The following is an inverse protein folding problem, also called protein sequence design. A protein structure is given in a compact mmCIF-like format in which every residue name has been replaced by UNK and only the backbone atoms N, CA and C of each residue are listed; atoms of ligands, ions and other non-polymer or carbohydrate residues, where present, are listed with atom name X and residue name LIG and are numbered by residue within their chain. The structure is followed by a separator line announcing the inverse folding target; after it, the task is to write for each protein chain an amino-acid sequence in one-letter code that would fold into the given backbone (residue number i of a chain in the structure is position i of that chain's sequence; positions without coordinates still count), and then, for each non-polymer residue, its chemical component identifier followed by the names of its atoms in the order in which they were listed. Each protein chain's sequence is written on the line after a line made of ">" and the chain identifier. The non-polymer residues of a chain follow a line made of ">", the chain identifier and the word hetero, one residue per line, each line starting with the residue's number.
data_IF_975013656046
#
_entry.id   IF_975013656046
#
_cell.length_a   1.000
_cell.length_b   1.000
_cell.length_c   1.000
_cell.angle_alpha   90.00
_cell.angle_beta   90.00
_cell.angle_gamma   90.00
#
_symmetry.space_group_name_H-M   'P 1'
#
loop_
_entity.id
_entity.type
_entity.pdbx_description
1 polymer ?
#
# COMPACT_ATOMS: atom_id res chain seq x y z
N UNK A 1 -16.68 16.56 -14.02
CA UNK A 1 -16.20 16.45 -12.73
C UNK A 1 -14.68 15.93 -12.70
N UNK A 2 -13.87 15.74 -11.30
CA UNK A 2 -12.43 15.58 -11.38
C UNK A 2 -12.30 14.54 -9.97
N UNK A 3 -11.70 13.57 -10.38
CA UNK A 3 -10.98 12.76 -9.40
C UNK A 3 -9.95 12.50 -8.88
N UNK A 4 -10.01 12.66 -7.70
CA UNK A 4 -8.60 12.69 -7.06
C UNK A 4 -8.40 11.41 -6.32
N UNK A 5 -7.03 11.04 -6.72
CA UNK A 5 -6.18 9.94 -5.76
C UNK A 5 -5.39 10.36 -4.72
N UNK A 6 -5.12 10.24 -3.72
CA UNK A 6 -4.00 10.23 -2.68
C UNK A 6 -3.41 9.11 -2.10
N UNK A 7 -2.14 8.97 -1.58
CA UNK A 7 -1.87 8.59 -0.36
C UNK A 7 -2.21 9.05 1.05
N UNK A 8 -2.63 8.22 1.69
CA UNK A 8 -2.92 8.22 2.90
C UNK A 8 -2.70 9.12 4.48
N UNK A 9 -2.65 9.53 4.98
CA UNK A 9 -4.30 9.20 5.49
C UNK A 9 -5.06 10.20 4.68
N UNK A 10 -6.45 9.72 4.08
CA UNK A 10 -7.66 10.61 3.80
C UNK A 10 -8.62 11.01 4.44
N UNK A 11 -9.17 11.86 4.75
CA UNK A 11 -10.68 12.77 5.36
C UNK A 11 -11.65 13.27 4.39
N UNK A 12 -12.46 11.99 3.63
CA UNK A 12 -13.33 11.79 2.44
C UNK A 12 -14.38 12.83 3.21
N UNK A 13 -14.87 13.02 4.53
CA UNK A 13 -16.19 13.75 4.34
C UNK A 13 -15.60 15.29 4.61
N UNK A 14 -14.20 15.32 5.34
CA UNK A 14 -13.55 16.62 5.47
C UNK A 14 -13.04 17.35 3.73
N UNK A 15 -12.85 16.82 2.64
CA UNK A 15 -12.37 16.68 1.29
C UNK A 15 -10.86 17.17 1.73
N UNK A 16 -9.95 16.49 2.96
CA UNK A 16 -8.40 16.70 3.14
C UNK A 16 -7.39 15.63 2.96
N UNK A 17 -6.25 15.79 3.03
CA UNK A 17 -5.54 14.85 3.14
C UNK A 17 -4.23 15.21 3.83
N UNK A 18 -3.86 13.92 4.73
CA UNK A 18 -2.19 14.18 5.53
C UNK A 18 -1.37 13.52 5.27
N UNK A 19 -0.83 13.10 3.90
CA UNK A 19 0.33 12.11 3.33
C UNK A 19 1.37 12.47 3.82
N UNK A 20 1.72 11.37 4.12
CA UNK A 20 3.52 10.83 5.10
C UNK A 20 4.64 11.71 4.19
N UNK A 21 3.86 11.54 2.84
CA UNK A 21 4.91 11.90 1.86
C UNK A 21 5.39 13.29 0.81
N UNK A 22 4.23 13.57 1.94
CA UNK A 22 4.15 15.37 2.11
C UNK A 22 4.11 16.12 3.35
N UNK A 23 5.10 16.48 3.69
CA UNK A 23 5.04 17.15 5.54
C UNK A 23 4.35 18.32 5.57
N UNK A 24 4.67 18.83 4.52
CA UNK A 24 3.33 20.23 4.86
C UNK A 24 2.09 20.04 4.57
N UNK A 25 1.46 19.02 4.32
CA UNK A 25 0.05 18.70 4.04
C UNK A 25 -0.07 18.19 5.44
N UNK A 26 -0.55 18.84 6.04
CA UNK A 26 -1.60 18.71 7.23
C UNK A 26 -3.22 18.80 7.27
N UNK A 27 -4.12 18.06 7.26
CA UNK A 27 -5.43 18.48 7.26
C UNK A 27 -5.73 19.33 5.81
N UNK A 28 -4.85 18.85 4.53
CA UNK A 28 -4.86 19.93 3.75
C UNK A 28 -6.05 20.01 2.71
N UNK A 29 -6.77 20.80 2.45
CA UNK A 29 -8.33 20.73 1.79
C UNK A 29 -8.04 20.63 0.61
N UNK A 30 -7.49 19.78 -0.09
CA UNK A 30 -7.51 19.31 -1.45
C UNK A 30 -8.65 19.64 -2.26
N UNK A 31 -9.71 18.51 -1.71
CA UNK A 31 -11.17 18.87 -2.54
C UNK A 31 -11.46 20.37 -3.08
N UNK A 32 -11.52 21.27 -2.00
CA UNK A 32 -11.71 22.84 -2.39
C UNK A 32 -10.65 23.41 -3.24
N UNK A 33 -8.92 23.12 -2.97
CA UNK A 33 -8.37 23.44 -4.16
C UNK A 33 -8.69 23.14 -5.05
N UNK A 34 -8.77 22.24 -5.15
CA UNK A 34 -9.55 21.81 -7.21
C UNK A 34 -10.46 21.92 -7.40
N UNK A 35 -11.05 22.32 -6.39
CA UNK A 35 -12.52 22.55 -6.93
C UNK A 35 -12.48 24.12 -7.37
N UNK A 36 -11.80 25.12 -6.52
CA UNK A 36 -11.52 26.42 -7.10
C UNK A 36 -10.82 26.61 -8.25
N UNK A 37 -9.71 25.62 -8.48
CA UNK A 37 -9.02 25.55 -9.61
C UNK A 37 -9.50 25.09 -11.05
N UNK A 38 -10.79 24.35 -10.97
CA UNK A 38 -11.32 23.85 -12.15
C UNK A 38 -12.90 24.68 -12.15
N UNK A 39 -13.64 24.74 -11.11
CA UNK A 39 -14.92 24.89 -11.22
C UNK A 39 -15.73 23.59 -11.37
N UNK A 40 -15.02 22.50 -10.98
CA UNK A 40 -15.57 21.71 -11.37
C UNK A 40 -16.08 20.46 -9.98
N UNK A 41 -17.05 19.94 -9.98
CA UNK A 41 -17.22 18.95 -8.83
C UNK A 41 -16.27 17.65 -8.31
N UNK A 42 -15.13 18.02 -7.11
CA UNK A 42 -14.05 17.21 -6.82
C UNK A 42 -14.86 15.82 -6.03
N UNK A 43 -14.34 14.43 -6.33
CA UNK A 43 -14.35 13.42 -5.63
C UNK A 43 -12.79 12.85 -5.14
N UNK A 44 -12.66 12.91 -3.99
CA UNK A 44 -11.69 12.23 -3.35
C UNK A 44 -11.56 10.37 -2.77
N UNK A 45 -10.48 9.97 -3.35
CA UNK A 45 -10.29 8.58 -2.41
C UNK A 45 -8.70 8.65 -2.46
N UNK A 46 -8.64 7.03 -1.70
CA UNK A 46 -7.45 6.72 -1.31
C UNK A 46 -7.16 5.88 -2.26
N UNK A 47 -5.84 6.20 -2.55
CA UNK A 47 -4.66 6.01 -3.74
C UNK A 47 -5.20 4.34 -4.04
N UNK A 48 -4.46 3.16 -3.10
CA UNK A 48 -5.05 2.11 -3.11
C UNK A 48 -6.59 1.59 -3.31
N UNK A 49 -7.46 2.14 -2.53
CA UNK A 49 -8.78 1.97 -3.47
C UNK A 49 -9.10 2.20 -4.92
N UNK A 50 -8.39 3.55 -4.77
CA UNK A 50 -8.53 3.94 -6.67
C UNK A 50 -7.50 2.82 -7.05
N UNK A 51 -6.74 2.10 -7.02
CA UNK A 51 -5.98 1.40 -7.51
C UNK A 51 -7.39 -0.10 -7.96
N UNK A 52 -7.58 -0.15 -6.54
CA UNK A 52 -8.34 -1.68 -6.53
C UNK A 52 -9.35 -1.31 -7.86
N UNK A 53 -9.94 -0.04 -7.53
CA UNK A 53 -11.56 0.14 -8.12
C UNK A 53 -10.84 0.12 -9.93
N UNK A 54 -9.85 0.79 -10.16
CA UNK A 54 -9.15 0.54 -11.89
C UNK A 54 -9.13 -0.54 -12.13
N UNK A 55 -8.91 -1.65 -10.90
CA UNK A 55 -8.64 -3.34 -11.62
C UNK A 55 -9.79 -4.12 -12.12
N UNK A 56 -10.61 -3.27 -10.49
CA UNK A 56 -12.12 -4.09 -10.71
C UNK A 56 -13.09 -3.44 -11.98
N UNK A 57 -12.86 -2.28 -12.71
CA UNK A 57 -13.55 -1.74 -13.82
C UNK A 57 -12.75 -2.31 -15.14
N UNK A 58 -11.65 -2.03 -15.21
CA UNK A 58 -10.60 -2.43 -16.48
C UNK A 58 -9.74 -3.62 -16.35
N UNK A 59 -9.23 -3.82 -15.71
CA UNK A 59 -7.93 -4.76 -15.15
C UNK A 59 -8.11 -6.41 -14.76
N UNK A 60 -7.39 -7.02 -13.94
CA UNK A 60 -7.65 -8.21 -13.49
C UNK A 60 -8.62 -8.95 -12.37
N UNK A 61 -9.35 -7.63 -12.07
CA UNK A 61 -11.03 -7.81 -10.86
C UNK A 61 -12.16 -7.62 -12.00
N UNK A 62 -12.05 -7.62 -13.28
CA UNK A 62 -13.64 -7.22 -13.90
C UNK A 62 -14.08 -8.14 -13.56
N UNK A 63 -15.30 -8.30 -13.44
CA UNK A 63 -16.75 -9.04 -13.14
C UNK A 63 -16.38 -9.57 -11.34
N UNK A 64 -15.38 -9.27 -10.68
CA UNK A 64 -15.49 -9.38 -9.46
C UNK A 64 -16.84 -8.72 -8.32
N UNK A 65 -17.40 -9.44 -7.57
CA UNK A 65 -18.48 -8.86 -6.69
C UNK A 65 -17.36 -8.34 -5.60
N UNK A 66 -16.83 -8.89 -4.93
CA UNK A 66 -15.87 -8.69 -4.24
C UNK A 66 -14.36 -9.10 -4.34
N UNK A 67 -13.18 -7.90 -4.36
CA UNK A 67 -12.08 -7.86 -4.06
C UNK A 67 -11.14 -6.89 -3.10
N UNK A 68 -10.24 -7.84 -2.75
CA UNK A 68 -9.26 -7.00 -2.59
C UNK A 68 -7.93 -6.82 -3.40
N UNK A 69 -7.80 -5.23 -3.71
CA UNK A 69 -6.54 -4.64 -4.83
C UNK A 69 -5.78 -4.75 -3.23
N UNK A 70 -3.96 -5.15 -3.45
CA UNK A 70 -3.29 -4.83 -3.00
C UNK A 70 -1.69 -4.58 -3.91
N UNK A 71 -1.20 -3.42 -3.37
CA UNK A 71 0.14 -2.88 -3.88
C UNK A 71 1.21 -3.50 -3.17
N UNK A 72 2.25 -4.03 -3.50
CA UNK A 72 3.25 -4.20 -2.52
C UNK A 72 4.56 -4.01 -3.58
N UNK A 73 4.60 -2.91 -2.60
CA UNK A 73 6.45 -1.96 -3.55
C UNK A 73 7.11 -1.59 -2.17
N UNK A 74 7.34 -0.18 -2.44
CA UNK A 74 8.24 0.90 -0.88
C UNK A 74 6.98 0.71 -0.08
N UNK A 75 5.73 0.61 0.13
CA UNK A 75 4.91 -0.15 1.10
C UNK A 75 3.77 -0.98 0.52
N UNK A 76 3.08 -1.11 1.69
CA UNK A 76 1.61 -2.36 0.87
C UNK A 76 0.78 -1.60 1.65
N UNK A 77 -0.03 -1.18 0.34
CA UNK A 77 -1.67 -0.37 0.24
C UNK A 77 -2.36 -1.16 -0.37
N UNK A 78 -3.73 -1.23 -0.16
CA UNK A 78 -5.05 -1.65 -0.30
C UNK A 78 -6.00 -0.74 -0.90
N UNK A 79 -6.83 -1.95 -1.23
CA UNK A 79 -8.63 -0.87 -1.87
C UNK A 79 -9.22 -2.33 -2.06
N UNK A 80 -10.62 -1.97 -1.28
CA UNK A 80 -11.45 -2.93 -1.01
C UNK A 80 -12.96 -2.41 -2.46
N UNK A 81 -13.06 -3.70 -2.83
CA UNK A 81 -14.93 -3.49 -4.14
C UNK A 81 -15.39 -4.57 -3.10
N UNK A 82 -16.62 -4.39 -3.06
CA UNK A 82 -17.41 -5.16 -1.98
C UNK A 82 -19.25 -4.56 -2.61
N UNK A 83 -19.53 -5.90 -3.15
CA UNK A 83 -20.73 -5.78 -3.97
C UNK A 83 -20.99 -5.22 -5.56
N UNK A 84 -19.39 -5.25 -5.70
CA UNK A 84 -19.33 -4.30 -7.14
C UNK A 84 -19.28 -2.83 -7.08
N UNK A 85 -19.06 -2.60 -5.55
CA UNK A 85 -18.81 -1.05 -5.38
C UNK A 85 -17.68 -0.79 -4.48
N UNK A 86 -17.01 0.33 -4.54
CA UNK A 86 -15.70 0.98 -3.73
C UNK A 86 -16.14 0.64 -2.50
N UNK A 87 -15.24 0.23 -1.55
CA UNK A 87 -15.49 0.45 0.10
C UNK A 87 -14.66 1.68 0.35
N UNK A 88 -14.87 2.47 1.12
CA UNK A 88 -14.13 3.53 1.43
C UNK A 88 -13.59 3.59 3.16
N UNK A 89 -14.78 2.67 3.53
CA UNK A 89 -15.24 2.75 5.31
C UNK A 89 -15.56 3.99 5.94
N UNK A 90 -15.27 4.61 7.09
CA UNK A 90 -15.59 5.63 7.78
C UNK A 90 -15.12 7.11 7.02
N UNK A 91 -13.96 7.09 6.93
CA UNK A 91 -12.86 8.51 6.51
C UNK A 91 -12.36 8.23 5.37
N UNK A 92 -12.37 7.37 4.58
CA UNK A 92 -11.89 6.86 2.85
C UNK A 92 -10.64 6.01 3.25
N UNK A 93 -9.77 5.38 4.88
CA UNK A 93 -9.05 4.58 4.97
C UNK A 93 -9.28 3.39 5.33
N UNK A 94 -10.30 2.73 4.54
CA UNK A 94 -10.63 1.01 4.60
C UNK A 94 -9.72 0.30 3.30
N UNK A 95 -9.31 -0.94 3.76
CA UNK A 95 -8.01 -1.17 3.17
C UNK A 95 -6.65 -1.17 3.14
N UNK A 96 -6.10 -0.51 4.56
CA UNK A 96 -4.72 -0.72 4.58
C UNK A 96 -4.17 -1.57 4.99
N UNK A 97 -4.26 -2.47 4.58
CA UNK A 97 -3.85 -3.84 4.84
C UNK A 97 -2.30 -4.54 5.17
N UNK A 98 -1.52 -2.91 4.89
CA UNK A 98 -0.50 -2.87 4.82
C UNK A 98 0.39 -2.85 6.24
N UNK A 99 -1.02 -2.55 7.25
CA UNK A 99 -0.73 -2.33 8.78
C UNK A 99 -1.68 -3.47 9.62
N UNK A 100 -1.93 -4.47 9.07
CA UNK A 100 -2.43 -5.89 9.80
C UNK A 100 -1.19 -6.48 10.12
N UNK A 101 -1.42 -6.62 11.47
CA UNK A 101 -0.15 -7.20 12.21
C UNK A 101 -0.25 -8.84 12.14
N UNK A 102 0.91 -9.11 11.68
CA UNK A 102 1.09 -10.83 11.30
C UNK A 102 2.67 -11.71 12.14
N UNK A 103 2.97 -10.19 12.71
CA UNK A 103 4.05 -10.94 13.81
C UNK A 103 4.38 -10.10 15.05
N UNK A 104 3.43 -10.46 15.89
CA UNK A 104 3.11 -9.88 17.33
C UNK A 104 4.36 -9.64 17.88
N UNK A 105 4.49 -8.61 18.77
CA UNK A 105 5.90 -8.06 19.20
C UNK A 105 7.37 -8.07 17.65
N UNK A 106 6.74 -7.50 16.47
CA UNK A 106 7.94 -7.85 15.89
C UNK A 106 8.08 -6.09 15.27
N UNK A 107 9.15 -5.53 14.54
CA UNK A 107 9.36 -4.31 14.01
C UNK A 107 8.44 -3.57 14.43
N UNK A 108 9.07 -2.35 14.60
CA UNK A 108 7.59 -0.95 14.36
C UNK A 108 7.55 -0.21 13.83
N UNK A 109 6.57 0.02 13.00
CA UNK A 109 6.23 0.96 12.10
C UNK A 109 5.42 1.85 12.12
N UNK A 110 6.26 2.48 10.74
CA UNK A 110 5.56 3.82 10.85
C UNK A 110 4.33 4.76 11.45
N UNK A 111 3.67 3.27 11.13
CA UNK A 111 1.85 3.36 11.63
C UNK A 111 1.34 3.66 13.27
N UNK A 112 2.90 3.57 13.81
CA UNK A 112 2.76 3.08 15.40
C UNK A 112 2.57 2.03 15.92
N UNK A 113 2.24 0.78 15.03
CA UNK A 113 2.02 -0.54 15.70
C UNK A 113 3.48 -1.18 15.45
N UNK A 114 3.65 -2.20 15.45
CA UNK A 114 4.31 -3.29 15.76
C UNK A 114 3.99 -4.39 15.03
N UNK A 115 4.65 -5.16 14.04
CA UNK A 115 4.55 -6.52 13.37
C UNK A 115 3.73 -6.48 12.29
N UNK A 116 3.44 -5.25 11.56
CA UNK A 116 2.86 -5.14 10.54
C UNK A 116 3.20 -5.89 8.85
N UNK A 117 2.74 -6.15 8.78
CA UNK A 117 2.93 -7.02 7.16
C UNK A 117 4.14 -6.22 6.37
N UNK A 118 3.93 -4.88 6.53
CA UNK A 118 4.82 -4.12 5.88
C UNK A 118 6.30 -4.00 6.08
N UNK A 119 6.17 -4.16 7.71
CA UNK A 119 7.36 -4.23 8.07
C UNK A 119 8.39 -5.51 7.25
N UNK A 120 8.03 -6.36 7.18
CA UNK A 120 7.73 -7.98 6.82
C UNK A 120 8.24 -7.72 5.23
N UNK A 121 7.02 -7.83 4.50
CA UNK A 121 7.32 -8.19 2.96
C UNK A 121 6.65 -7.04 2.12
N UNK A 122 7.20 -5.14 2.63
CA UNK A 122 7.71 -4.27 1.38
C UNK A 122 9.11 -4.31 0.75
N UNK A 123 9.27 -3.70 -0.34
CA UNK A 123 10.77 -3.42 -0.85
C UNK A 123 11.65 -3.48 0.06
N UNK A 124 12.02 -2.38 0.70
CA UNK A 124 12.36 -1.89 1.82
C UNK A 124 13.26 -2.90 2.72
N UNK A 125 11.85 -3.55 3.01
CA UNK A 125 12.32 -4.35 4.71
C UNK A 125 13.22 -5.54 4.06
N UNK A 126 12.42 -6.35 2.85
CA UNK A 126 12.39 -7.36 2.05
C UNK A 126 14.42 -7.31 1.98
N UNK A 127 14.73 -6.33 1.03
CA UNK A 127 16.40 -5.73 0.59
C UNK A 127 17.07 -5.84 2.29
N UNK A 128 16.45 -5.23 3.46
CA UNK A 128 16.93 -4.94 4.54
C UNK A 128 17.44 -6.21 5.49
N UNK A 129 16.35 -7.06 5.15
CA UNK A 129 16.45 -8.83 5.60
C UNK A 129 17.17 -9.43 4.92
N UNK A 130 17.79 -9.15 3.60
CA UNK A 130 18.37 -10.09 2.78
C UNK A 130 19.65 -9.37 2.97
N UNK A 131 20.06 -8.31 3.57
CA UNK A 131 21.45 -7.71 3.45
C UNK A 131 21.56 -7.78 5.01
N UNK A 132 20.85 -7.96 5.83
CA UNK A 132 21.18 -9.01 7.41
C UNK A 132 21.73 -10.47 7.38
N UNK A 133 21.08 -10.93 6.25
CA UNK A 133 21.64 -12.74 6.05
C UNK A 133 22.39 -12.46 5.12
N UNK A 134 23.39 -11.88 4.19
CA UNK A 134 24.13 -12.28 3.77
C UNK A 134 23.85 -11.85 2.43
N UNK A 135 23.04 -11.10 1.85
CA UNK A 135 22.53 -10.84 0.41
C UNK A 135 23.73 -9.92 -0.06
N UNK A 136 24.65 -10.11 -0.99
CA UNK A 136 26.18 -9.39 -1.10
C UNK A 136 25.30 -8.55 -2.58
N UNK A 137 24.77 -7.31 -2.30
CA UNK A 137 24.58 -6.52 -3.23
C UNK A 137 25.21 -5.12 -2.87
N UNK A 138 25.70 -3.79 -3.90
CA UNK A 138 25.38 -2.50 -3.95
C UNK A 138 24.65 -1.70 -2.83
N UNK A 139 25.08 -0.90 -1.85
CA UNK A 139 25.02 -0.12 -0.51
C UNK A 139 23.57 0.32 -1.32
N UNK A 140 23.13 1.30 -2.36
CA UNK A 140 22.34 1.56 -3.58
C UNK A 140 21.11 0.15 -4.03
N UNK A 141 21.56 -0.99 -3.86
CA UNK A 141 20.40 -1.92 -3.97
C UNK A 141 19.45 -1.88 -3.48
N UNK A 142 18.18 -2.05 -4.20
CA UNK A 142 16.60 -1.94 -3.56
C UNK A 142 15.85 -3.16 -4.27
N UNK A 143 14.78 -3.60 -3.73
CA UNK A 143 14.09 -4.77 -3.83
C UNK A 143 13.78 -5.30 -5.38
N UNK A 144 14.50 -4.17 -6.50
CA UNK A 144 14.39 -4.48 -7.77
C UNK A 144 15.85 -5.54 -8.02
N UNK A 145 16.80 -4.73 -7.55
CA UNK A 145 18.11 -5.77 -7.74
C UNK A 145 17.90 -7.17 -6.87
N UNK A 146 16.94 -6.85 -5.74
CA UNK A 146 16.96 -8.06 -5.02
C UNK A 146 15.97 -9.24 -5.89
N UNK A 147 14.95 -8.18 -6.52
CA UNK A 147 14.26 -9.79 -7.41
C UNK A 147 15.05 -10.18 -8.86
N UNK A 148 15.82 -9.31 -8.97
CA UNK A 148 16.75 -9.80 -10.46
C UNK A 148 17.76 -10.89 -9.56
N UNK A 149 18.06 -10.62 -8.45
CA UNK A 149 18.97 -11.76 -7.46
C UNK A 149 18.40 -12.85 -7.58
N UNK A 150 17.25 -13.09 -7.12
CA UNK A 150 16.11 -13.80 -6.81
C UNK A 150 15.69 -14.98 -8.41
N UNK A 151 15.76 -13.93 -9.48
CA UNK A 151 15.44 -14.21 -10.42
C UNK A 151 16.61 -15.27 -11.32
N UNK A 152 17.99 -15.06 -11.12
CA UNK A 152 18.85 -15.88 -10.71
C UNK A 152 19.10 -16.42 -9.68
N UNK A 153 18.61 -17.25 -8.89
CA UNK A 153 18.57 -18.12 -8.22
C UNK A 153 19.76 -17.95 -6.69
N UNK A 154 19.74 -16.34 -6.47
CA UNK A 154 20.08 -16.54 -5.38
C UNK A 154 19.52 -16.49 -3.85
N UNK A 155 20.00 -17.41 -3.24
CA UNK A 155 19.36 -18.22 -1.91
C UNK A 155 18.65 -17.41 -1.05
N UNK A 156 19.26 -16.44 -0.52
CA UNK A 156 19.40 -15.84 0.26
C UNK A 156 18.22 -14.49 -0.48
N UNK A 157 18.31 -14.08 -1.77
CA UNK A 157 16.81 -13.55 -2.07
C UNK A 157 15.85 -14.53 -2.16
N UNK A 158 15.51 -15.04 -2.76
CA UNK A 158 14.63 -16.49 -2.68
C UNK A 158 14.07 -16.61 -1.52
N UNK A 159 14.87 -16.51 -0.23
CA UNK A 159 14.55 -16.57 1.28
C UNK A 159 13.81 -15.64 1.42
N UNK A 160 14.43 -14.12 1.07
CA UNK A 160 13.29 -12.88 1.21
C UNK A 160 12.33 -12.62 0.65
N UNK A 161 12.07 -13.59 0.02
CA UNK A 161 10.73 -13.27 -0.99
C UNK A 161 9.78 -14.28 -0.16
N UNK A 162 10.41 -15.21 0.13
CA UNK A 162 9.88 -16.44 0.40
C UNK A 162 9.28 -15.72 1.86
N UNK A 163 10.22 -15.07 2.62
CA UNK A 163 9.22 -14.70 4.13
C UNK A 163 8.69 -13.46 3.97
N UNK A 164 8.49 -12.64 2.94
CA UNK A 164 7.43 -12.11 2.54
C UNK A 164 6.16 -12.11 2.04
N UNK A 165 6.26 -13.69 0.96
CA UNK A 165 5.19 -13.94 0.50
C UNK A 165 4.07 -14.74 2.04
N UNK A 166 5.33 -15.07 3.16
CA UNK A 166 4.20 -15.65 3.90
C UNK A 166 3.47 -15.11 4.84
N UNK A 167 4.26 -13.89 4.83
CA UNK A 167 3.69 -12.45 6.07
C UNK A 167 2.22 -12.08 5.18
N UNK A 168 2.50 -11.86 3.47
CA UNK A 168 1.28 -11.81 3.05
C UNK A 168 0.04 -12.79 3.21
N UNK A 169 0.53 -14.11 2.86
CA UNK A 169 -0.25 -15.41 2.91
C UNK A 169 -1.28 -15.31 4.45
N UNK A 170 -0.33 -14.77 5.93
CA UNK A 170 -1.13 -15.62 7.08
C UNK A 170 -2.08 -13.70 6.88
N UNK A 171 -1.49 -12.80 5.98
CA UNK A 171 -2.34 -11.67 6.41
C UNK A 171 -3.62 -11.41 5.51
N UNK A 172 -4.01 -12.27 4.47
CA UNK A 172 -5.00 -12.66 3.49
C UNK A 172 -6.01 -13.56 4.56
N UNK A 173 -5.70 -14.66 5.30
CA UNK A 173 -5.45 -15.67 5.64
C UNK A 173 -6.34 -15.39 6.81
N UNK A 174 -5.95 -14.70 7.99
CA UNK A 174 -6.28 -14.20 9.38
C UNK A 174 -7.48 -13.65 9.54
#
# INVERSE_FOLDING_TARGET
>A
AVGVASAGPVDIPAGTVSPINVAEWRRFPIVDRVADATGLPVRLGGDGLCMALGEWWCGAGRGAQFLLGMVVSTGIGGGLVLNGAPYHGRTGNAGHVGHVVVEPGGALCTCGGHGCVETIASGPHLAQWARDHGWAAPDDADAKELAEAAGCGDTVALRAFGRGADAIARMIAS
#
